data_IF_094805099144
#
_entry.id   IF_094805099144
#
_cell.length_a   1.000
_cell.length_b   1.000
_cell.length_c   1.000
_cell.angle_alpha   90.00
_cell.angle_beta   90.00
_cell.angle_gamma   90.00
#
_symmetry.space_group_name_H-M   'P 1'
#
loop_
_entity.id
_entity.type
_entity.pdbx_description
1 polymer ?
#
# COMPACT_ATOMS: atom_id res chain seq x y z
N UNK A 1 -7.93 25.58 -22.24
CA UNK A 1 -8.99 24.08 -22.45
C UNK A 1 -8.52 22.80 -22.05
N UNK A 2 -9.30 22.09 -21.74
CA UNK A 2 -9.12 20.91 -20.98
C UNK A 2 -8.51 20.08 -21.96
N UNK A 3 -6.87 20.03 -22.38
CA UNK A 3 -6.98 18.94 -23.30
C UNK A 3 -7.58 17.37 -22.92
N UNK A 4 -7.66 16.78 -24.23
CA UNK A 4 -8.11 14.78 -24.10
C UNK A 4 -6.81 14.77 -23.62
N UNK A 5 -7.09 13.67 -22.48
CA UNK A 5 -6.15 12.68 -22.17
C UNK A 5 -6.34 11.85 -22.51
N UNK A 6 -5.52 10.86 -22.89
CA UNK A 6 -5.14 9.94 -23.81
C UNK A 6 -6.07 8.33 -22.81
N UNK A 7 -5.48 8.71 -21.11
CA UNK A 7 -5.52 7.71 -20.38
C UNK A 7 -5.31 8.54 -18.93
N UNK A 8 -6.48 8.57 -18.02
CA UNK A 8 -6.25 8.84 -16.94
C UNK A 8 -5.99 7.74 -15.90
N UNK A 9 -5.36 8.26 -14.70
CA UNK A 9 -5.20 7.24 -13.36
C UNK A 9 -6.06 7.94 -12.43
N UNK A 10 -6.83 6.97 -11.78
CA UNK A 10 -7.64 7.73 -10.73
C UNK A 10 -6.73 7.01 -8.89
N UNK A 11 -6.36 7.98 -8.35
CA UNK A 11 -5.82 7.55 -6.89
C UNK A 11 -4.00 6.85 -7.50
N UNK A 12 -3.16 7.95 -6.85
CA UNK A 12 -1.48 7.74 -6.18
C UNK A 12 -1.42 7.09 -5.47
N UNK A 13 -2.08 6.62 -4.68
CA UNK A 13 -1.07 5.34 -4.21
C UNK A 13 0.02 4.37 -4.59
N UNK A 14 0.44 3.57 -4.69
CA UNK A 14 1.92 2.85 -4.43
C UNK A 14 1.24 2.72 -6.38
N UNK A 15 0.23 1.47 -6.28
CA UNK A 15 -0.43 1.09 -7.63
C UNK A 15 -0.77 1.76 -8.62
N UNK A 16 -1.48 3.15 -8.53
CA UNK A 16 -1.11 4.58 -8.95
C UNK A 16 -0.14 4.87 -9.61
N UNK A 17 0.87 5.55 -8.84
CA UNK A 17 2.14 5.98 -9.20
C UNK A 17 2.51 5.20 -10.17
N UNK A 18 3.15 3.77 -9.87
CA UNK A 18 3.75 2.16 -10.18
C UNK A 18 2.97 2.21 -11.79
N UNK A 19 1.32 2.31 -11.65
CA UNK A 19 1.34 2.45 -13.40
C UNK A 19 1.25 3.80 -14.20
N UNK A 20 1.40 4.45 -13.84
CA UNK A 20 1.92 5.86 -14.61
C UNK A 20 3.10 5.79 -14.87
N UNK A 21 3.94 4.98 -13.78
CA UNK A 21 5.32 4.99 -14.04
C UNK A 21 5.95 3.92 -15.37
N UNK A 22 4.72 2.78 -15.43
CA UNK A 22 4.51 2.09 -16.28
C UNK A 22 3.96 2.75 -17.92
N UNK A 23 3.31 3.13 -17.71
CA UNK A 23 2.58 3.81 -18.94
C UNK A 23 3.81 5.00 -19.73
N UNK A 24 4.64 5.79 -18.87
CA UNK A 24 5.13 6.61 -19.40
C UNK A 24 6.24 6.11 -20.03
N UNK A 25 7.00 4.98 -19.17
CA UNK A 25 8.35 4.21 -19.98
C UNK A 25 7.81 3.32 -21.31
N UNK A 26 6.46 3.52 -21.38
CA UNK A 26 5.61 2.75 -22.38
C UNK A 26 5.63 3.81 -23.90
N UNK A 27 5.84 5.55 -23.54
CA UNK A 27 5.60 6.98 -24.02
C UNK A 27 4.03 6.74 -23.82
N UNK A 28 3.42 6.60 -23.23
CA UNK A 28 1.96 6.89 -22.97
C UNK A 28 1.73 8.03 -22.52
N UNK A 29 0.85 8.69 -22.73
CA UNK A 29 0.39 10.07 -21.96
C UNK A 29 -0.47 9.70 -20.76
N UNK A 30 -0.20 9.69 -19.44
CA UNK A 30 -1.00 9.38 -18.65
C UNK A 30 -1.33 10.91 -16.97
N UNK A 31 -2.43 11.06 -17.04
CA UNK A 31 -2.58 12.01 -15.67
C UNK A 31 -2.98 11.46 -14.45
N UNK A 32 -3.00 11.61 -13.52
CA UNK A 32 -2.98 10.84 -12.31
C UNK A 32 -3.22 11.84 -10.70
N UNK A 33 -4.35 11.62 -10.49
CA UNK A 33 -5.14 12.82 -9.45
C UNK A 33 -4.73 12.67 -8.31
N UNK A 34 -3.88 11.75 -7.34
CA UNK A 34 -3.56 12.16 -5.86
C UNK A 34 -2.48 11.54 -5.94
N UNK A 35 -2.06 11.62 -4.55
CA UNK A 35 -0.65 10.96 -3.92
C UNK A 35 -1.13 10.88 -2.38
N UNK A 36 -1.19 9.48 -1.80
CA UNK A 36 -1.31 9.42 -0.88
C UNK A 36 -0.31 8.34 -0.19
N UNK A 37 -0.02 9.42 0.69
CA UNK A 37 1.65 8.74 1.40
C UNK A 37 1.00 7.90 3.34
N UNK A 38 0.09 8.14 3.53
CA UNK A 38 -0.80 6.83 4.88
C UNK A 38 -0.46 5.67 5.10
N UNK A 39 0.34 5.73 5.66
CA UNK A 39 0.88 4.17 6.51
C UNK A 39 2.56 4.12 6.46
N UNK A 40 2.66 3.31 7.80
CA UNK A 40 4.07 2.93 8.27
C UNK A 40 5.15 2.12 7.06
N UNK A 41 5.11 0.86 7.17
CA UNK A 41 5.66 0.34 6.34
C UNK A 41 5.01 -1.67 5.91
N UNK A 42 5.78 -1.96 5.17
CA UNK A 42 4.99 -3.05 4.37
C UNK A 42 6.37 -4.29 4.34
N UNK A 43 5.89 -5.69 4.04
CA UNK A 43 6.42 -6.46 3.58
C UNK A 43 6.36 -6.55 1.73
N UNK A 44 7.79 -6.63 1.63
CA UNK A 44 7.83 -7.11 -0.33
C UNK A 44 8.04 -8.34 -0.07
N UNK A 45 7.60 -9.28 -0.91
CA UNK A 45 7.85 -10.55 -1.32
C UNK A 45 8.55 -10.76 -2.73
N UNK A 46 9.60 -11.60 -3.25
CA UNK A 46 10.26 -11.10 -4.43
C UNK A 46 9.31 -10.80 -5.41
N UNK A 47 7.75 -11.63 -5.61
CA UNK A 47 7.35 -11.09 -6.67
C UNK A 47 7.26 -9.28 -6.87
N UNK A 48 7.44 -9.10 -5.79
CA UNK A 48 6.91 -7.10 -6.11
C UNK A 48 8.59 -6.81 -5.97
N UNK A 49 9.22 -7.69 -6.02
CA UNK A 49 10.63 -6.63 -5.98
C UNK A 49 10.76 -7.16 -7.61
N UNK A 50 10.58 -8.18 -8.35
CA UNK A 50 10.51 -8.60 -9.96
C UNK A 50 10.25 -7.34 -10.49
N UNK A 51 8.74 -6.38 -9.83
CA UNK A 51 7.61 -5.65 -10.69
C UNK A 51 8.34 -4.68 -10.37
N UNK A 52 9.56 -3.79 -8.89
CA UNK A 52 10.00 -3.04 -9.16
C UNK A 52 11.29 -2.86 -10.05
N UNK A 53 11.58 -3.87 -10.35
CA UNK A 53 13.10 -4.13 -11.42
C UNK A 53 12.61 -3.97 -12.63
N UNK A 54 11.70 -4.22 -12.91
CA UNK A 54 10.60 -4.22 -14.32
C UNK A 54 10.65 -2.51 -14.32
N UNK A 55 9.87 -1.82 -13.51
CA UNK A 55 10.11 -0.85 -13.04
C UNK A 55 11.01 0.47 -12.71
N UNK A 56 12.63 -0.61 -13.05
CA UNK A 56 13.38 0.05 -12.65
C UNK A 56 13.96 1.24 -11.79
N UNK A 57 13.40 0.85 -10.47
CA UNK A 57 13.19 1.48 -9.07
C UNK A 57 13.84 0.13 -7.85
N UNK A 58 14.05 -0.69 -8.04
CA UNK A 58 14.22 -1.88 -6.66
C UNK A 58 15.60 -1.60 -7.05
N UNK A 59 16.37 -0.93 -7.54
CA UNK A 59 18.03 -0.25 -6.76
C UNK A 59 17.71 0.55 -5.77
N UNK A 60 16.65 1.57 -6.12
CA UNK A 60 16.87 2.72 -5.20
C UNK A 60 16.51 2.16 -3.48
N UNK A 61 15.97 1.10 -3.42
CA UNK A 61 15.14 0.43 -1.98
C UNK A 61 16.17 -0.60 -1.46
N UNK A 62 16.91 -1.53 -3.00
CA UNK A 62 17.28 -2.46 -2.08
C UNK A 62 19.07 -2.04 -1.33
N UNK A 63 19.23 -0.78 -1.51
CA UNK A 63 20.36 -0.60 -0.81
C UNK A 63 19.79 0.22 0.21
N UNK A 64 19.08 0.45 0.88
CA UNK A 64 18.61 1.09 2.28
C UNK A 64 17.89 -0.42 3.13
N UNK A 65 17.17 -1.13 2.52
CA UNK A 65 16.14 -2.24 3.06
C UNK A 65 16.96 -3.24 3.67
N UNK A 66 17.57 -4.03 4.46
CA UNK A 66 18.31 -5.52 4.51
C UNK A 66 16.83 -6.57 4.27
N UNK A 67 17.96 -7.56 3.58
CA UNK A 67 16.99 -8.70 3.51
C UNK A 67 16.37 -9.11 4.64
N UNK A 68 15.38 -9.76 4.55
CA UNK A 68 14.59 -10.86 6.02
C UNK A 68 15.43 -12.00 5.45
N UNK A 69 16.04 -12.61 6.30
CA UNK A 69 16.44 -14.33 6.04
C UNK A 69 15.40 -15.01 6.40
N UNK A 70 14.42 -14.87 6.83
CA UNK A 70 13.36 -15.35 7.39
C UNK A 70 12.15 -14.95 8.74
N UNK A 71 11.72 -15.88 9.16
CA UNK A 71 10.98 -15.64 10.44
C UNK A 71 9.82 -16.80 11.17
N UNK A 72 9.41 -16.58 12.39
CA UNK A 72 8.90 -17.55 13.05
C UNK A 72 7.32 -16.63 13.17
N UNK A 73 6.48 -18.17 13.19
CA UNK A 73 5.57 -18.47 13.66
C UNK A 73 5.36 -18.94 14.94
N UNK A 74 4.62 -18.01 16.26
CA UNK A 74 5.07 -18.45 17.35
C UNK A 74 3.42 -18.36 17.95
N UNK A 75 2.67 -19.79 18.28
CA UNK A 75 1.43 -20.12 19.33
C UNK A 75 1.96 -19.49 20.68
N UNK A 76 1.34 -18.84 21.12
CA UNK A 76 1.85 -18.33 22.52
C UNK A 76 0.94 -19.06 23.25
N UNK A 77 -0.16 -19.74 22.73
CA UNK A 77 -0.80 -20.66 24.03
C UNK A 77 -0.39 -21.86 24.15
N UNK A 78 0.29 -22.45 23.27
CA UNK A 78 0.86 -24.01 22.78
C UNK A 78 2.48 -23.74 23.03
N UNK A 79 2.91 -22.73 22.69
CA UNK A 79 4.19 -22.36 22.71
C UNK A 79 5.19 -22.98 21.09
N UNK A 80 4.23 -23.82 20.27
CA UNK A 80 4.36 -24.36 19.31
C UNK A 80 4.90 -23.43 18.55
N UNK A 81 6.21 -22.91 17.89
CA UNK A 81 7.47 -22.47 17.14
C UNK A 81 7.13 -23.37 15.55
N UNK A 82 6.84 -22.48 14.31
CA UNK A 82 7.43 -22.76 12.82
C UNK A 82 8.16 -21.92 12.66
N UNK A 83 9.34 -22.06 12.13
CA UNK A 83 10.28 -21.40 11.68
C UNK A 83 9.77 -21.20 9.80
N UNK A 84 10.21 -20.19 9.45
CA UNK A 84 9.59 -19.70 8.30
C UNK A 84 10.85 -19.32 7.51
N UNK A 85 11.64 -19.93 6.51
CA UNK A 85 12.99 -19.70 5.88
C UNK A 85 12.35 -19.16 4.25
N UNK A 86 12.67 -17.60 4.26
CA UNK A 86 12.33 -16.56 3.67
C UNK A 86 13.11 -16.97 1.68
N UNK A 87 14.18 -17.68 2.08
CA UNK A 87 15.25 -18.58 1.13
C UNK A 87 15.86 -17.50 0.08
N UNK A 88 17.20 -17.39 0.23
CA UNK A 88 18.11 -16.82 -0.19
C UNK A 88 18.35 -16.42 -2.32
N UNK A 89 17.65 -17.46 -2.78
CA UNK A 89 16.90 -17.46 -4.05
C UNK A 89 15.70 -17.03 -4.37
N UNK A 90 15.93 -15.72 -4.74
CA UNK A 90 14.83 -14.79 -5.58
C UNK A 90 15.26 -15.85 -6.79
N UNK A 91 14.48 -16.30 -7.17
CA UNK A 91 14.94 -17.85 -8.12
C UNK A 91 15.90 -17.37 -9.39
N UNK A 92 17.07 -17.87 -9.52
CA UNK A 92 17.60 -18.13 -10.36
C UNK A 92 18.71 -16.60 -10.87
N UNK A 93 18.65 -15.42 -10.20
CA UNK A 93 18.71 -14.06 -11.28
C UNK A 93 19.93 -13.78 -10.33
N UNK A 94 20.51 -14.10 -9.17
CA UNK A 94 21.22 -13.31 -8.41
C UNK A 94 21.22 -11.89 -7.79
N UNK A 95 20.71 -11.75 -7.81
CA UNK A 95 20.05 -9.92 -8.26
C UNK A 95 19.42 -9.46 -6.75
N UNK A 96 19.45 -10.34 -5.90
CA UNK A 96 19.30 -10.29 -4.36
C UNK A 96 17.64 -10.09 -3.97
N UNK A 97 17.21 -10.25 -4.84
CA UNK A 97 15.33 -10.13 -4.80
C UNK A 97 14.70 -10.62 -3.83
N UNK A 98 15.26 -10.88 -2.54
CA UNK A 98 14.17 -11.42 -1.22
C UNK A 98 13.25 -10.92 -0.43
N UNK A 99 12.57 -11.32 0.18
CA UNK A 99 11.60 -10.23 1.06
C UNK A 99 12.24 -9.11 2.12
N UNK A 100 11.50 -8.57 1.84
CA UNK A 100 12.17 -7.14 2.96
C UNK A 100 10.94 -6.47 3.42
N UNK A 101 10.86 -5.64 4.77
CA UNK A 101 10.07 -4.69 5.26
C UNK A 101 10.58 -3.19 4.63
N UNK A 102 9.67 -2.27 4.22
CA UNK A 102 10.07 -1.15 3.31
C UNK A 102 9.39 0.05 4.07
N UNK A 103 9.56 1.10 4.38
CA UNK A 103 8.62 2.06 4.81
C UNK A 103 8.06 2.63 3.18
N UNK A 104 6.74 2.62 3.48
CA UNK A 104 5.52 3.31 2.64
C UNK A 104 5.80 4.19 1.78
N UNK A 105 6.11 5.18 2.73
CA UNK A 105 6.74 6.61 2.26
C UNK A 105 7.71 6.79 0.98
N UNK A 106 8.85 5.87 1.73
CA UNK A 106 10.12 5.51 0.98
C UNK A 106 9.88 4.99 -0.63
N UNK A 107 9.06 3.83 -0.56
CA UNK A 107 8.54 2.85 -1.97
C UNK A 107 7.86 3.89 -2.73
N UNK A 108 6.93 4.97 -2.20
CA UNK A 108 6.11 5.53 -3.06
C UNK A 108 6.70 6.61 -3.66
N UNK A 109 7.84 7.20 -2.92
CA UNK A 109 8.67 8.71 -3.07
C UNK A 109 9.84 7.80 -4.29
N UNK A 110 10.31 6.83 -4.06
CA UNK A 110 11.40 6.47 -4.99
C UNK A 110 10.40 5.93 -6.30
N UNK A 111 9.12 5.39 -6.39
CA UNK A 111 8.35 5.62 -8.00
C UNK A 111 8.34 6.55 -8.49
N UNK A 112 7.81 8.28 -7.35
CA UNK A 112 6.99 8.99 -8.01
C UNK A 112 8.20 10.27 -8.29
N UNK A 113 9.72 9.95 -8.10
CA UNK A 113 10.69 10.29 -8.21
C UNK A 113 11.20 10.25 -9.69
N UNK A 114 10.45 9.14 -10.37
CA UNK A 114 11.16 8.85 -11.67
C UNK A 114 9.76 9.35 -12.78
N UNK A 115 8.79 9.60 -12.29
CA UNK A 115 8.05 10.26 -12.81
C UNK A 115 8.24 11.93 -13.64
N UNK A 116 7.54 12.46 -14.63
CA UNK A 116 8.43 13.38 -15.22
C UNK A 116 7.19 14.55 -14.55
N UNK A 117 7.83 15.94 -14.49
CA UNK A 117 6.69 16.92 -13.80
C UNK A 117 5.24 17.06 -14.89
N UNK A 118 4.47 17.43 -13.89
CA UNK A 118 3.08 17.67 -14.12
C UNK A 118 2.38 16.11 -14.88
N UNK A 119 3.22 14.85 -14.86
CA UNK A 119 2.31 13.80 -14.52
C UNK A 119 1.47 13.50 -13.71
N UNK A 120 1.59 13.60 -12.39
CA UNK A 120 0.28 13.64 -11.05
C UNK A 120 -0.32 15.07 -11.06
N UNK A 121 -1.43 14.85 -11.16
CA UNK A 121 -2.22 16.30 -10.62
C UNK A 121 -2.80 15.74 -9.01
N UNK A 122 -1.98 16.77 -7.64
CA UNK A 122 -2.66 16.67 -7.09
C UNK A 122 -3.93 17.04 -6.50
N UNK A 123 -4.40 16.94 -5.25
CA UNK A 123 -6.02 17.31 -4.91
C UNK A 123 -6.95 17.34 -5.58
N UNK A 124 -7.00 16.26 -6.45
CA UNK A 124 -8.01 15.93 -7.47
C UNK A 124 -9.02 14.85 -7.07
N UNK A 125 -9.81 14.70 -6.21
CA UNK A 125 -10.27 13.99 -5.85
C UNK A 125 -12.16 13.77 -6.70
N UNK A 126 -12.61 12.15 -6.94
CA UNK A 126 -13.16 12.74 -8.10
C UNK A 126 -14.48 12.01 -7.27
N UNK A 127 -15.55 12.79 -7.85
CA UNK A 127 -16.64 13.16 -7.26
C UNK A 127 -17.86 11.75 -7.86
N UNK A 128 -17.89 11.74 -9.29
CA UNK A 128 -18.32 11.10 -10.24
C UNK A 128 -18.14 10.79 -11.60
N UNK A 129 -18.45 9.58 -12.37
CA UNK A 129 -17.97 9.07 -13.72
C UNK A 129 -19.20 8.66 -14.40
N UNK A 130 -18.99 9.68 -15.59
CA UNK A 130 -20.46 8.87 -16.73
C UNK A 130 -19.81 8.71 -18.20
N UNK A 131 -20.27 8.45 -18.51
CA UNK A 131 -19.89 7.49 -20.34
C UNK A 131 -20.91 9.06 -21.18
N UNK A 132 -20.18 9.67 -21.96
CA UNK A 132 -21.08 10.03 -22.78
C UNK A 132 -20.31 9.64 -24.80
N UNK A 133 -21.83 9.66 -25.16
CA UNK A 133 -21.03 8.83 -26.55
C UNK A 133 -21.07 10.36 -27.75
N UNK A 134 -20.35 10.69 -28.22
CA UNK A 134 -19.53 11.04 -28.87
C UNK A 134 -20.32 11.25 -30.40
N UNK A 135 -20.13 12.73 -30.80
CA UNK A 135 -21.15 12.12 -32.56
C UNK A 135 -20.74 11.53 -33.66
N UNK A 136 -19.34 10.81 -33.28
CA UNK A 136 -18.74 9.81 -34.55
C UNK A 136 -19.21 8.30 -33.85
N UNK A 137 -20.08 8.31 -33.10
CA UNK A 137 -20.29 7.14 -32.01
C UNK A 137 -18.99 6.03 -31.26
N UNK A 138 -18.18 7.32 -31.21
CA UNK A 138 -17.19 6.77 -29.95
C UNK A 138 -17.58 7.12 -28.65
N UNK A 139 -17.04 6.38 -27.62
CA UNK A 139 -17.52 6.32 -26.51
C UNK A 139 -16.24 7.30 -25.34
N UNK A 140 -16.31 8.38 -24.56
CA UNK A 140 -15.74 9.06 -23.76
C UNK A 140 -16.09 9.01 -22.32
N UNK A 141 -15.11 8.70 -21.62
CA UNK A 141 -15.53 8.75 -20.16
C UNK A 141 -15.27 10.19 -19.36
N UNK A 142 -16.30 10.41 -18.45
CA UNK A 142 -16.40 12.04 -18.12
C UNK A 142 -16.10 11.80 -16.89
N UNK A 143 -15.07 12.34 -16.14
CA UNK A 143 -14.66 12.46 -15.07
C UNK A 143 -14.90 14.00 -13.90
N UNK A 144 -15.38 13.91 -13.23
CA UNK A 144 -16.02 14.80 -12.47
C UNK A 144 -15.48 15.10 -11.00
N UNK A 145 -14.61 16.27 -10.69
CA UNK A 145 -13.58 16.02 -9.57
C UNK A 145 -14.30 17.32 -8.50
N UNK A 146 -14.36 16.82 -7.17
CA UNK A 146 -14.87 17.72 -6.23
C UNK A 146 -14.60 19.01 -5.86
N UNK A 147 -13.29 19.40 -6.89
CA UNK A 147 -12.89 20.71 -7.54
C UNK A 147 -13.89 21.49 -8.44
N UNK A 148 -14.79 20.82 -9.43
CA UNK A 148 -15.66 21.39 -10.49
C UNK A 148 -14.60 21.42 -11.83
N UNK A 149 -13.83 20.82 -11.79
CA UNK A 149 -13.18 20.35 -12.80
C UNK A 149 -13.60 18.86 -13.59
N UNK A 150 -13.63 19.50 -15.19
CA UNK A 150 -14.07 18.11 -15.56
C UNK A 150 -13.18 17.34 -16.45
N UNK A 151 -12.55 16.26 -16.06
CA UNK A 151 -11.59 15.46 -17.55
C UNK A 151 -12.07 15.04 -18.42
N UNK A 152 -11.74 14.38 -19.33
CA UNK A 152 -12.08 13.49 -20.62
C UNK A 152 -11.21 12.27 -20.77
N UNK A 153 -11.42 11.29 -21.09
CA UNK A 153 -10.59 10.47 -21.32
C UNK A 153 -11.33 9.49 -22.42
N UNK A 154 -10.25 8.87 -22.98
CA UNK A 154 -10.44 7.48 -23.38
C UNK A 154 -10.47 6.31 -22.84
N UNK A 155 -9.65 6.00 -21.93
CA UNK A 155 -9.25 5.46 -21.18
C UNK A 155 -9.52 6.08 -19.64
N UNK A 156 -9.96 4.97 -19.00
CA UNK A 156 -9.75 5.23 -16.66
C UNK A 156 -9.27 4.15 -16.37
N UNK A 157 -8.27 4.50 -15.46
CA UNK A 157 -8.01 3.18 -14.65
C UNK A 157 -8.38 3.46 -13.49
N UNK A 158 -8.99 2.40 -12.66
CA UNK A 158 -9.32 2.85 -11.30
C UNK A 158 -7.85 2.58 -10.45
N UNK A 159 -7.18 3.06 -9.30
CA UNK A 159 -6.48 2.79 -8.52
C UNK A 159 -6.48 3.58 -6.87
N UNK A 160 -7.56 3.63 -6.94
CA UNK A 160 -8.14 4.61 -5.97
C UNK A 160 -8.88 4.09 -4.71
N UNK A 161 -8.41 2.67 -4.58
CA UNK A 161 -8.01 1.75 -3.51
C UNK A 161 -9.52 1.31 -2.70
N UNK A 162 -9.48 1.08 -1.55
CA UNK A 162 -10.76 0.23 -0.75
C UNK A 162 -12.23 0.84 -0.74
N UNK A 163 -11.98 2.08 -1.18
CA UNK A 163 -13.35 3.08 -1.60
C UNK A 163 -13.77 3.70 -2.99
N UNK A 164 -13.12 2.51 -3.80
CA UNK A 164 -12.92 3.13 -5.21
C UNK A 164 -14.46 3.71 -5.51
N UNK A 165 -14.65 4.45 -5.95
CA UNK A 165 -15.31 5.01 -7.13
C UNK A 165 -15.42 4.77 -8.40
N UNK A 166 -14.37 4.66 -8.83
CA UNK A 166 -14.31 3.75 -10.09
C UNK A 166 -14.85 2.42 -9.90
N UNK A 167 -14.06 1.22 -8.93
CA UNK A 167 -14.77 0.38 -9.23
C UNK A 167 -16.36 0.47 -8.95
N UNK A 168 -16.96 1.23 -7.92
CA UNK A 168 -18.54 1.42 -7.66
C UNK A 168 -19.33 1.67 -9.21
N UNK A 169 -18.57 2.85 -9.78
CA UNK A 169 -19.41 3.08 -11.12
C UNK A 169 -19.38 2.30 -12.08
N UNK A 170 -18.38 0.78 -11.97
CA UNK A 170 -18.19 -0.56 -12.77
C UNK A 170 -18.80 -1.69 -12.11
N UNK A 171 -19.84 -1.19 -11.17
CA UNK A 171 -21.12 -2.13 -10.22
C UNK A 171 -20.55 -3.19 -9.86
N UNK A 172 -18.90 -3.11 -9.51
CA UNK A 172 -18.33 -3.69 -8.99
C UNK A 172 -18.82 -4.20 -7.30
N UNK A 173 -18.93 -5.23 -6.43
CA UNK A 173 -19.10 -5.69 -5.39
C UNK A 173 -18.56 -4.91 -4.11
N UNK A 174 -19.46 -4.15 -3.06
CA UNK A 174 -18.68 -3.69 -2.36
C UNK A 174 -18.00 -4.33 -1.63
N UNK A 175 -16.70 -3.80 -0.74
CA UNK A 175 -15.56 -4.26 0.06
C UNK A 175 -16.16 -5.34 0.96
N UNK A 176 -15.91 -6.38 1.32
CA UNK A 176 -16.65 -7.47 2.42
C UNK A 176 -16.05 -7.01 4.07
N UNK A 177 -16.13 -6.86 4.88
CA UNK A 177 -15.41 -6.72 6.42
C UNK A 177 -15.06 -8.48 6.64
N UNK A 178 -13.43 -8.14 6.64
CA UNK A 178 -13.00 -9.58 7.09
C UNK A 178 -13.54 -9.78 8.70
N UNK A 179 -14.15 -9.32 9.65
CA UNK A 179 -13.96 -9.50 10.96
C UNK A 179 -12.76 -8.81 11.87
N UNK A 180 -11.90 -8.46 11.09
CA UNK A 180 -10.58 -8.02 12.09
C UNK A 180 -10.44 -6.39 11.95
N UNK A 181 -9.69 -6.24 12.75
CA UNK A 181 -9.34 -4.77 12.76
C UNK A 181 -7.39 -4.70 13.02
N UNK A 182 -6.74 -3.97 12.69
CA UNK A 182 -5.42 -4.20 12.58
C UNK A 182 -4.81 -2.59 13.22
N UNK A 183 -3.73 -2.89 13.86
CA UNK A 183 -3.47 -1.66 14.77
C UNK A 183 -1.55 -1.69 14.13
N UNK A 184 -0.88 -0.65 13.84
CA UNK A 184 0.50 -0.72 13.00
C UNK A 184 1.06 0.48 13.67
N UNK A 185 2.77 0.12 14.03
CA UNK A 185 3.14 0.77 14.19
C UNK A 185 5.21 1.01 13.88
N UNK A 186 5.84 2.16 14.04
CA UNK A 186 6.94 2.03 14.11
C UNK A 186 8.05 2.32 15.22
N UNK A 187 8.65 1.13 15.62
CA UNK A 187 9.51 1.63 16.61
C UNK A 187 10.94 2.24 16.75
N UNK A 188 11.67 2.96 17.16
CA UNK A 188 12.75 3.56 16.81
C UNK A 188 13.54 3.54 17.85
N UNK A 189 14.55 2.82 17.47
CA UNK A 189 15.83 2.54 18.47
C UNK A 189 16.97 3.15 17.65
N UNK A 190 17.19 4.32 18.76
CA UNK A 190 18.24 5.04 18.05
C UNK A 190 19.80 4.53 18.02
N UNK A 191 20.41 3.70 19.59
CA UNK A 191 21.28 3.24 19.36
C UNK A 191 21.23 1.59 19.05
N UNK A 192 20.08 1.63 18.37
CA UNK A 192 20.29 -0.08 17.60
C UNK A 192 19.13 -0.85 18.37
N UNK A 193 18.39 -1.83 17.86
CA UNK A 193 17.44 -3.01 18.16
C UNK A 193 18.23 -4.21 18.71
N UNK A 194 19.59 -4.18 17.89
CA UNK A 194 19.89 -5.91 18.19
C UNK A 194 19.72 -7.22 17.72
N UNK A 195 18.41 -7.23 16.99
CA UNK A 195 17.88 -8.56 16.45
C UNK A 195 17.91 -8.70 14.88
N UNK A 196 18.01 -10.05 15.08
CA UNK A 196 18.38 -10.47 13.81
C UNK A 196 17.18 -9.59 12.61
N UNK A 197 17.41 -9.82 11.32
CA UNK A 197 16.56 -9.65 10.46
C UNK A 197 15.86 -10.59 9.90
N UNK A 198 14.30 -11.12 11.07
CA UNK A 198 13.42 -12.06 10.57
C UNK A 198 12.29 -11.09 10.85
N UNK A 199 10.96 -12.04 10.62
CA UNK A 199 9.52 -11.71 10.34
C UNK A 199 9.01 -12.39 11.95
N UNK A 200 8.90 -11.67 12.56
CA UNK A 200 8.36 -12.56 13.99
C UNK A 200 6.70 -12.32 13.61
N UNK A 201 5.96 -13.15 14.05
CA UNK A 201 4.22 -13.16 14.42
C UNK A 201 3.94 -14.08 15.29
N UNK A 202 3.05 -13.66 16.32
CA UNK A 202 2.75 -14.43 17.32
C UNK A 202 1.46 -14.72 17.31
N UNK A 203 0.81 -15.63 17.50
CA UNK A 203 -0.57 -15.99 17.81
C UNK A 203 -1.41 -16.50 18.91
N UNK A 204 -2.43 -15.99 19.68
CA UNK A 204 -2.83 -15.92 20.56
C UNK A 204 -4.51 -16.03 20.67
N UNK A 205 -5.68 -16.50 21.22
CA UNK A 205 -6.87 -16.29 21.61
C UNK A 205 -7.88 -15.88 20.22
N UNK A 206 -7.14 -16.16 19.30
CA UNK A 206 -7.57 -15.43 17.92
C UNK A 206 -6.84 -14.27 17.43
N UNK A 207 -5.72 -13.07 18.44
CA UNK A 207 -5.07 -12.16 18.22
C UNK A 207 -3.95 -12.90 17.20
N UNK A 208 -3.27 -11.90 16.40
CA UNK A 208 -1.66 -12.02 15.75
C UNK A 208 -1.59 -11.08 16.12
N UNK A 209 -0.19 -10.32 16.89
CA UNK A 209 0.61 -9.46 16.43
C UNK A 209 2.00 -10.24 15.93
N UNK A 210 2.73 -9.17 15.39
CA UNK A 210 4.43 -9.30 15.06
C UNK A 210 5.15 -8.14 14.84
N UNK A 211 6.31 -8.37 14.11
CA UNK A 211 7.26 -7.58 13.63
C UNK A 211 8.43 -7.57 13.25
N UNK A 212 8.93 -6.82 12.39
CA UNK A 212 9.65 -7.22 11.36
C UNK A 212 11.05 -5.51 11.04
N UNK A 213 12.42 -6.11 11.55
CA UNK A 213 13.36 -4.85 11.23
C UNK A 213 13.33 -4.19 9.72
N UNK A 214 13.39 -3.18 9.85
CA UNK A 214 13.37 -2.47 8.66
C UNK A 214 15.09 -1.82 8.31
N UNK A 215 15.31 -1.62 9.54
CA UNK A 215 17.14 -0.79 9.59
C UNK A 215 17.38 -1.51 11.12
N UNK A 216 18.71 -1.63 11.29
CA UNK A 216 19.36 -1.36 12.67
C UNK A 216 18.53 -0.86 13.58
N UNK A 217 17.60 0.07 13.30
CA UNK A 217 17.11 0.99 14.42
C UNK A 217 15.67 1.09 14.21
N UNK A 218 15.12 0.76 13.57
CA UNK A 218 13.50 0.78 13.09
C UNK A 218 12.83 -0.62 13.00
N UNK A 219 11.93 -0.90 13.80
CA UNK A 219 11.12 -1.87 13.67
C UNK A 219 9.76 -1.66 13.20
N UNK A 220 9.12 -2.38 12.21
CA UNK A 220 7.78 -2.09 11.73
C UNK A 220 6.91 -3.55 12.69
N UNK A 221 5.97 -2.94 13.91
CA UNK A 221 5.08 -3.97 14.38
C UNK A 221 3.50 -3.84 14.03
N UNK A 222 3.21 -4.93 14.38
CA UNK A 222 1.34 -4.91 13.65
C UNK A 222 0.50 -5.76 15.01
N UNK A 223 -0.71 -5.39 15.21
CA UNK A 223 -1.48 -6.29 16.06
C UNK A 223 -3.00 -6.32 15.64
N UNK A 224 -3.03 -7.38 15.09
CA UNK A 224 -4.85 -7.51 14.55
C UNK A 224 -5.68 -8.63 15.45
N UNK A 225 -6.65 -7.78 15.41
CA UNK A 225 -7.82 -8.25 16.70
C UNK A 225 -8.83 -8.60 15.93
N UNK A 226 -9.90 -9.35 16.59
CA UNK A 226 -10.89 -9.36 15.91
C UNK A 226 -11.96 -8.34 16.13
N UNK A 227 -12.30 -7.71 15.45
CA UNK A 227 -13.33 -6.83 15.42
C UNK A 227 -14.35 -6.63 16.64
N UNK A 228 -14.14 -5.08 17.21
CA UNK A 228 -15.27 -5.63 18.58
C UNK A 228 -16.66 -4.80 17.37
N UNK A 229 -17.62 -5.62 18.00
CA UNK A 229 -19.08 -4.39 17.59
C UNK A 229 -18.76 -2.83 17.83
N UNK A 230 -18.11 -2.51 18.83
CA UNK A 230 -17.89 -0.84 19.04
C UNK A 230 -16.84 -0.31 18.10
N UNK A 231 -16.12 -1.16 17.71
CA UNK A 231 -15.49 -0.32 16.70
C UNK A 231 -15.71 -0.99 14.97
N UNK A 232 -16.60 -1.36 14.84
CA UNK A 232 -17.70 -1.08 13.61
C UNK A 232 -18.40 -0.30 13.68
N UNK A 233 -18.75 0.45 14.51
CA UNK A 233 -19.74 1.89 14.86
C UNK A 233 -18.87 3.01 14.56
N UNK A 234 -17.38 2.88 15.22
CA UNK A 234 -16.69 4.46 15.20
C UNK A 234 -15.61 4.01 14.46
N UNK A 235 -15.28 3.27 13.21
CA UNK A 235 -14.20 2.89 12.40
C UNK A 235 -13.53 3.94 12.24
N UNK A 236 -13.99 5.29 11.93
CA UNK A 236 -13.53 6.70 11.21
C UNK A 236 -12.41 7.46 12.45
N UNK A 237 -13.21 6.93 13.66
CA UNK A 237 -12.94 8.04 14.37
C UNK A 237 -11.61 7.41 15.07
N UNK A 238 -11.70 6.04 15.75
CA UNK A 238 -10.70 5.39 16.12
C UNK A 238 -9.81 5.35 15.17
N UNK A 239 -9.78 5.02 13.92
CA UNK A 239 -8.48 5.11 13.28
C UNK A 239 -7.90 6.19 13.05
N UNK A 240 -8.18 7.21 13.74
CA UNK A 240 -7.48 8.40 13.52
C UNK A 240 -7.08 9.50 15.02
N UNK A 241 -7.94 8.76 16.08
CA UNK A 241 -7.41 8.98 17.60
C UNK A 241 -6.04 8.09 18.20
N UNK A 242 -5.13 8.87 18.45
CA UNK A 242 -4.38 8.30 18.76
C UNK A 242 -4.30 7.81 20.13
N UNK A 243 -4.99 8.28 21.14
CA UNK A 243 -5.27 7.76 22.83
C UNK A 243 -6.13 6.12 22.30
N UNK A 244 -6.91 6.38 21.41
CA UNK A 244 -7.87 5.09 21.30
C UNK A 244 -7.16 3.92 20.37
N UNK A 245 -5.82 4.19 19.54
CA UNK A 245 -5.60 3.30 19.27
C UNK A 245 -4.52 2.65 20.05
N UNK A 246 -3.73 3.89 20.89
CA UNK A 246 -2.72 2.75 22.21
C UNK A 246 -4.03 2.33 23.14
N UNK A 247 -4.99 2.57 23.17
CA UNK A 247 -5.95 2.02 24.46
C UNK A 247 -6.20 0.70 23.96
N UNK A 248 -6.52 0.53 22.64
CA UNK A 248 -6.60 -0.70 21.80
C UNK A 248 -5.27 -1.54 21.95
N UNK A 249 -4.31 -1.16 21.78
CA UNK A 249 -2.79 -1.92 21.45
C UNK A 249 -2.53 -2.27 23.46
N UNK A 250 -2.53 -1.35 24.25
CA UNK A 250 -2.28 -1.72 25.91
C UNK A 250 -4.08 -2.87 25.98
N UNK A 251 -5.23 -2.95 25.77
CA UNK A 251 -6.11 -4.23 25.88
C UNK A 251 -5.82 -4.90 25.14
N UNK A 252 -5.03 -4.72 24.11
CA UNK A 252 -4.82 -6.46 23.19
C UNK A 252 -3.55 -7.07 23.53
N UNK A 253 -2.62 -6.16 24.32
CA UNK A 253 -1.57 -7.02 24.97
C UNK A 253 -2.10 -7.62 26.02
N UNK A 254 -1.83 -9.30 26.23
CA UNK A 254 -1.96 -10.01 27.42
C UNK A 254 -1.39 -9.67 28.25
N UNK A 255 -1.31 -9.83 29.45
CA UNK A 255 -0.73 -9.82 30.92
C UNK A 255 0.15 -10.73 30.68
#
# INVERSE_FOLDING_TARGET
>A
MAGEQEVVIVGGGIAGIATALALQRLGVRSGSDELRTTGAALGLSPNAWRALDALGVAHKLTSIYPLLEGGSVTNLETGEQSVISFGQNGGGTGRGLGTRAVHRKVLLEALAEELKPDTVRFSSKLASIRTEVLRDSSSAVVLHLEDGAIIRTKVLIGCDGVHSVVAQWLGLAAPINSGRSAVRGLSVYPEGHGLKYGANQFLSGGKRGGFAPLSDKEIYWFMTNPTTAREKDMAAEFARDPSLILAEVISSTIP
#
